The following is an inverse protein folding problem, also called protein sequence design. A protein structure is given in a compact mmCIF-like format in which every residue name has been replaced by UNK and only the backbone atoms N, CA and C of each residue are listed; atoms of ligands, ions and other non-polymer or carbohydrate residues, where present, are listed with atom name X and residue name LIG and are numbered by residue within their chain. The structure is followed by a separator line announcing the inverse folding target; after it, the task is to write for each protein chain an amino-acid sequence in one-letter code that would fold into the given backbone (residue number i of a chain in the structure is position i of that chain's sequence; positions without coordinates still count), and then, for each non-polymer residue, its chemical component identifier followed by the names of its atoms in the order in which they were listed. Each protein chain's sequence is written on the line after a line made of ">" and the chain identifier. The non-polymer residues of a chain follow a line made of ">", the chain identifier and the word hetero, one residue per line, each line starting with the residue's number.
data_IF_095106024819
#
_entry.id   IF_095106024819
#
_cell.length_a   1.000
_cell.length_b   1.000
_cell.length_c   1.000
_cell.angle_alpha   90.00
_cell.angle_beta   90.00
_cell.angle_gamma   90.00
#
_symmetry.space_group_name_H-M   'P 1'
#
loop_
_entity.id
_entity.type
_entity.pdbx_description
1 polymer ?
#
# COMPACT_ATOMS: atom_id res chain seq x y z
N UNK A 1 -0.61 -25.15 -18.95
CA UNK A 1 -0.92 -25.09 -17.97
C UNK A 1 -0.11 -23.77 -17.55
N UNK A 2 -0.12 -22.49 -16.87
CA UNK A 2 0.54 -21.43 -16.70
C UNK A 2 0.61 -21.03 -15.09
N UNK A 3 1.53 -21.88 -14.68
CA UNK A 3 1.40 -21.66 -13.07
C UNK A 3 0.72 -20.30 -12.48
N UNK A 4 0.64 -20.35 -11.15
CA UNK A 4 0.40 -19.09 -10.86
C UNK A 4 1.72 -18.06 -10.69
N UNK A 5 1.96 -16.97 -10.89
CA UNK A 5 2.93 -16.41 -10.45
C UNK A 5 3.21 -15.23 -9.79
N UNK A 6 1.98 -14.58 -9.48
CA UNK A 6 1.60 -13.76 -8.45
C UNK A 6 0.19 -13.80 -7.46
N UNK A 7 0.60 -13.84 -6.38
CA UNK A 7 -0.41 -13.87 -5.44
C UNK A 7 -0.59 -12.94 -4.26
N UNK A 8 -1.70 -12.37 -4.70
CA UNK A 8 -2.13 -10.89 -3.53
C UNK A 8 -3.24 -10.81 -2.45
N UNK A 9 -3.01 -10.66 -1.44
CA UNK A 9 -3.87 -10.62 0.07
C UNK A 9 -4.27 -8.94 0.15
N UNK A 10 -5.21 -8.56 -0.29
CA UNK A 10 -5.89 -7.52 0.18
C UNK A 10 -6.97 -7.32 1.13
N UNK A 11 -6.28 -7.03 2.45
CA UNK A 11 -7.12 -6.60 3.73
C UNK A 11 -6.83 -5.30 4.53
N UNK A 12 -7.49 -4.96 5.52
CA UNK A 12 -7.22 -4.24 6.04
C UNK A 12 -8.64 -3.39 6.36
N UNK A 13 -8.77 -1.70 7.37
CA UNK A 13 -9.55 -1.83 7.73
C UNK A 13 -11.05 -1.27 7.13
N UNK A 14 -11.94 -1.73 7.45
CA UNK A 14 -13.56 -1.52 7.12
C UNK A 14 -13.10 0.27 6.32
N UNK A 15 -14.15 0.58 5.13
CA UNK A 15 -13.57 2.05 5.22
C UNK A 15 -12.16 2.12 4.62
N UNK A 16 -11.55 1.89 4.63
CA UNK A 16 -10.11 1.70 4.32
C UNK A 16 -9.43 1.37 2.68
N UNK A 17 -10.89 1.48 1.66
CA UNK A 17 -10.37 1.62 0.36
C UNK A 17 -10.51 -0.14 -0.22
N UNK A 18 -10.60 -1.15 0.59
CA UNK A 18 -10.05 -2.75 0.03
C UNK A 18 -10.53 -2.68 -1.58
N UNK A 19 -12.04 -2.26 -1.41
CA UNK A 19 -12.59 -2.23 -3.14
C UNK A 19 -11.88 -1.97 -3.89
N UNK A 20 -11.41 -0.16 -3.85
CA UNK A 20 -10.65 -0.16 -4.86
C UNK A 20 -9.44 -0.29 -5.24
N UNK A 21 -8.87 -0.81 -4.14
CA UNK A 21 -7.60 -1.67 -4.56
C UNK A 21 -7.62 -2.95 -5.05
N UNK A 22 -9.27 -3.70 -4.83
CA UNK A 22 -9.08 -5.12 -5.77
C UNK A 22 -9.47 -4.22 -7.27
N UNK A 23 -10.25 -3.33 -7.70
CA UNK A 23 -10.13 -2.62 -8.91
C UNK A 23 -8.73 -2.22 -9.63
N UNK A 24 -8.04 -1.93 -8.73
CA UNK A 24 -6.79 -1.48 -9.39
C UNK A 24 -5.96 -2.52 -9.59
N UNK A 25 -6.43 -3.58 -8.99
CA UNK A 25 -5.43 -4.91 -9.00
C UNK A 25 -5.85 -5.81 -10.69
N UNK A 26 -7.56 -5.37 -10.90
CA UNK A 26 -8.24 -6.37 -11.68
C UNK A 26 -7.62 -5.27 -13.24
N UNK A 27 -7.66 -3.99 -13.24
CA UNK A 27 -6.65 -3.12 -14.11
C UNK A 27 -5.01 -3.68 -14.19
N UNK A 28 -4.33 -4.07 -13.89
CA UNK A 28 -3.34 -5.20 -13.38
C UNK A 28 -3.52 -6.71 -14.76
N UNK A 29 -4.52 -7.21 -14.20
CA UNK A 29 -4.60 -8.24 -14.81
C UNK A 29 -4.56 -9.34 -13.98
N UNK A 30 -5.11 -9.18 -12.60
CA UNK A 30 -5.14 -9.85 -11.66
C UNK A 30 -6.58 -10.48 -11.48
N UNK A 31 -6.71 -11.85 -11.40
CA UNK A 31 -8.09 -11.84 -11.46
C UNK A 31 -8.50 -11.77 -9.55
N UNK A 32 -9.47 -11.14 -9.34
CA UNK A 32 -9.62 -10.86 -8.13
C UNK A 32 -10.89 -11.52 -7.42
N UNK A 33 -11.22 -12.31 -6.52
CA UNK A 33 -12.01 -12.91 -5.66
C UNK A 33 -12.04 -11.59 -4.88
N UNK A 34 -13.32 -11.19 -4.43
CA UNK A 34 -13.81 -10.48 -3.58
C UNK A 34 -14.59 -11.43 -2.27
N UNK A 35 -14.11 -10.50 -1.17
CA UNK A 35 -15.31 -11.09 0.10
C UNK A 35 -14.95 -12.45 0.19
N UNK A 36 -13.79 -12.55 0.29
CA UNK A 36 -13.06 -14.40 0.64
C UNK A 36 -12.92 -14.76 2.20
N UNK A 37 -13.61 -15.48 2.46
CA UNK A 37 -13.21 -16.31 3.81
C UNK A 37 -11.58 -16.55 4.03
N UNK A 38 -11.26 -16.11 4.83
CA UNK A 38 -9.89 -16.71 5.15
C UNK A 38 -9.25 -18.30 4.86
N UNK A 39 -10.54 -18.88 5.32
CA UNK A 39 -10.22 -20.65 5.48
C UNK A 39 -10.29 -21.16 3.99
N UNK A 40 -10.87 -19.79 2.72
CA UNK A 40 -11.38 -20.45 1.63
C UNK A 40 -10.07 -20.32 0.55
N UNK A 41 -8.71 -19.78 1.28
CA UNK A 41 -7.84 -19.08 0.81
C UNK A 41 -7.08 -20.16 0.12
N UNK A 42 -6.60 -21.35 0.47
CA UNK A 42 -6.28 -22.43 -0.27
C UNK A 42 -7.08 -23.47 -1.02
N UNK A 43 -8.37 -23.24 -1.11
CA UNK A 43 -9.00 -24.29 -2.61
C UNK A 43 -9.09 -23.08 -3.39
N UNK A 44 -9.32 -21.73 -3.01
CA UNK A 44 -9.18 -20.75 -4.42
C UNK A 44 -8.01 -21.05 -5.09
N UNK A 45 -6.45 -20.94 -4.18
CA UNK A 45 -5.60 -20.91 -4.97
C UNK A 45 -5.43 -22.29 -5.87
N UNK A 46 -5.86 -23.62 -4.95
CA UNK A 46 -5.83 -24.29 -5.78
C UNK A 46 -6.64 -24.74 -7.15
N UNK A 47 -7.94 -23.69 -7.46
CA UNK A 47 -9.03 -23.78 -7.99
C UNK A 47 -8.12 -23.24 -9.30
N UNK A 48 -7.47 -21.69 -8.99
CA UNK A 48 -6.86 -21.22 -9.82
C UNK A 48 -5.77 -21.39 -10.30
N UNK A 49 -4.86 -22.37 -9.90
CA UNK A 49 -3.76 -23.57 -10.77
C UNK A 49 -4.22 -24.48 -11.55
N UNK A 50 -5.39 -24.90 -11.71
CA UNK A 50 -5.97 -25.74 -12.83
C UNK A 50 -6.56 -24.60 -14.15
N UNK A 51 -6.84 -23.46 -13.71
CA UNK A 51 -7.63 -22.40 -14.42
C UNK A 51 -6.74 -21.30 -15.77
N UNK A 52 -5.40 -21.32 -15.67
CA UNK A 52 -4.66 -20.77 -16.59
C UNK A 52 -4.51 -19.51 -15.94
N UNK A 53 -4.67 -19.37 -14.57
CA UNK A 53 -4.59 -17.59 -13.83
C UNK A 53 -3.14 -17.60 -13.31
N UNK A 54 -2.48 -16.77 -13.94
CA UNK A 54 -1.21 -16.21 -13.64
C UNK A 54 -1.18 -15.18 -12.43
N UNK A 55 -1.75 -14.50 -12.18
CA UNK A 55 -2.50 -13.52 -11.16
C UNK A 55 -3.45 -13.69 -9.99
N UNK A 56 -2.91 -14.04 -9.45
CA UNK A 56 -4.46 -13.87 -8.18
C UNK A 56 -4.59 -12.74 -7.26
N UNK A 57 -5.45 -12.49 -6.98
CA UNK A 57 -5.90 -11.50 -5.63
C UNK A 57 -6.93 -12.05 -5.02
N UNK A 58 -6.94 -11.93 -3.61
CA UNK A 58 -8.28 -12.03 -2.82
C UNK A 58 -8.23 -11.19 -2.03
N UNK A 59 -9.60 -11.00 -1.78
CA UNK A 59 -9.69 -9.67 -0.88
C UNK A 59 -10.53 -10.22 0.49
N UNK A 60 -9.89 -10.03 1.51
CA UNK A 60 -10.24 -10.81 2.80
C UNK A 60 -10.86 -10.15 4.07
N UNK A 61 -12.30 -9.73 4.61
CA UNK A 61 -12.97 -8.99 5.23
C UNK A 61 -12.60 -9.31 6.07
N UNK A 62 -12.68 -8.32 7.14
CA UNK A 62 -12.87 -8.73 8.74
C UNK A 62 -14.16 -9.46 9.12
N UNK A 63 -15.22 -9.08 8.16
CA UNK A 63 -16.99 -9.32 9.15
C UNK A 63 -16.43 -10.64 9.25
N UNK A 64 -15.96 -11.79 8.73
CA UNK A 64 -16.26 -13.25 9.12
C UNK A 64 -15.25 -13.34 10.68
N UNK A 65 -15.79 -12.35 11.81
CA UNK A 65 -14.38 -12.44 13.06
C UNK A 65 -13.64 -14.07 12.94
N UNK A 66 -14.92 -14.71 13.23
CA UNK A 66 -14.42 -16.29 13.28
C UNK A 66 -13.50 -16.81 12.36
N UNK A 67 -13.43 -16.18 11.09
CA UNK A 67 -12.88 -16.80 9.82
C UNK A 67 -11.62 -16.26 9.78
N UNK A 68 -11.56 -14.76 10.54
CA UNK A 68 -10.67 -14.50 10.07
C UNK A 68 -9.08 -15.02 11.08
N UNK A 69 -9.44 -15.50 12.16
CA UNK A 69 -8.33 -16.14 12.91
C UNK A 69 -7.01 -17.03 11.77
N UNK A 70 -8.09 -17.85 10.67
CA UNK A 70 -7.47 -18.77 9.65
C UNK A 70 -6.31 -17.76 8.81
N UNK A 71 -6.29 -16.35 8.52
CA UNK A 71 -5.67 -15.90 7.62
C UNK A 71 -4.10 -15.93 7.71
N UNK A 72 -3.42 -15.93 9.09
CA UNK A 72 -1.94 -16.69 9.23
C UNK A 72 -1.84 -17.75 9.31
N UNK A 73 -2.28 -18.75 9.28
CA UNK A 73 -2.46 -20.20 9.09
C UNK A 73 -2.10 -20.14 7.48
N UNK A 74 -3.25 -20.08 6.96
CA UNK A 74 -3.21 -19.83 5.55
C UNK A 74 -2.35 -20.02 4.65
N UNK A 75 -1.41 -18.41 4.82
CA UNK A 75 -0.45 -17.73 4.84
C UNK A 75 0.63 -18.68 4.79
N UNK A 76 0.70 -19.06 6.06
CA UNK A 76 1.68 -19.92 6.37
C UNK A 76 1.71 -21.46 5.41
N UNK A 77 0.64 -22.23 5.78
CA UNK A 77 0.26 -22.99 5.00
C UNK A 77 0.83 -23.26 3.11
N UNK A 78 0.27 -22.05 2.34
CA UNK A 78 0.34 -21.57 1.44
C UNK A 78 2.08 -21.61 1.06
N UNK A 79 2.89 -20.52 2.38
CA UNK A 79 4.17 -20.53 1.75
C UNK A 79 5.39 -21.99 2.01
N UNK A 80 4.51 -22.59 2.70
CA UNK A 80 5.37 -24.03 2.95
C UNK A 80 4.85 -24.72 1.79
N UNK A 81 3.73 -24.55 0.85
CA UNK A 81 3.73 -25.08 -0.51
C UNK A 81 4.30 -24.74 -1.82
N UNK A 82 5.41 -23.60 -1.36
CA UNK A 82 6.07 -22.87 -1.86
C UNK A 82 5.22 -21.46 -2.52
N UNK A 83 4.20 -21.12 -2.17
CA UNK A 83 3.22 -20.05 -2.66
C UNK A 83 3.34 -19.06 -2.18
N UNK A 84 4.14 -17.90 -2.54
CA UNK A 84 4.57 -16.80 -1.50
C UNK A 84 2.99 -15.64 -2.20
N UNK A 85 2.10 -15.39 -0.80
CA UNK A 85 1.43 -13.78 -1.01
C UNK A 85 2.06 -12.99 -0.77
N UNK A 86 1.55 -12.29 -1.64
CA UNK A 86 1.84 -10.42 -0.79
C UNK A 86 0.50 -9.95 -0.02
N UNK A 87 1.25 -9.26 0.82
CA UNK A 87 -0.06 -8.45 2.34
C UNK A 87 0.00 -7.59 1.57
N UNK A 88 -1.18 -6.65 0.86
CA UNK A 88 -1.49 -5.58 1.03
C UNK A 88 -2.41 -4.97 2.26
N UNK A 89 -1.77 -4.21 2.98
CA UNK A 89 -2.96 -3.66 4.19
C UNK A 89 -3.48 -2.78 3.92
N UNK A 90 -4.70 -2.18 4.22
CA UNK A 90 -5.47 -0.67 4.05
C UNK A 90 -5.42 -0.55 5.30
N UNK A 91 -5.21 0.96 5.60
CA UNK A 91 -5.85 1.74 6.98
C UNK A 91 -6.19 3.01 7.08
N UNK A 92 -7.07 4.06 7.61
CA UNK A 92 -7.04 5.20 8.11
C UNK A 92 -6.94 5.58 9.16
N UNK A 93 -7.03 6.93 9.53
CA UNK A 93 -7.49 7.69 10.58
C UNK A 93 -9.07 7.45 11.02
N UNK A 94 -9.06 7.44 12.20
CA UNK A 94 -10.68 6.84 12.83
C UNK A 94 -11.72 7.52 12.49
N UNK A 95 -11.50 9.28 12.65
CA UNK A 95 -12.36 10.17 12.10
C UNK A 95 -12.80 9.69 10.56
N UNK A 96 -11.79 9.33 9.61
CA UNK A 96 -12.09 9.55 8.42
C UNK A 96 -12.54 8.28 7.97
N UNK A 97 -12.83 7.01 8.79
CA UNK A 97 -13.31 5.68 8.05
C UNK A 97 -14.75 5.84 9.22
N UNK A 98 -14.79 6.49 10.19
CA UNK A 98 -16.25 6.64 10.61
C UNK A 98 -16.89 7.67 9.65
N UNK A 99 -16.56 8.52 9.29
CA UNK A 99 -17.35 9.55 8.01
C UNK A 99 -17.75 8.57 6.87
N UNK A 100 -16.57 7.81 6.37
CA UNK A 100 -16.67 6.85 5.22
C UNK A 100 -17.55 6.02 5.29
N UNK A 101 -17.82 5.49 6.67
CA UNK A 101 -18.68 4.60 6.92
C UNK A 101 -19.94 5.00 7.12
N UNK A 102 -20.65 6.56 7.66
CA UNK A 102 -21.84 7.11 7.99
C UNK A 102 -22.24 7.65 6.26
N UNK A 103 -21.33 7.85 5.21
CA UNK A 103 -21.74 8.22 4.27
C UNK A 103 -21.99 7.00 3.43
N UNK A 104 -21.15 5.38 3.52
CA UNK A 104 -21.90 4.08 2.86
C UNK A 104 -22.98 4.00 3.41
N UNK A 105 -23.90 4.44 4.66
CA UNK A 105 -24.95 4.39 5.19
C UNK A 105 -25.02 2.76 4.93
N UNK A 106 -23.97 1.65 6.00
CA UNK A 106 -24.06 0.57 5.70
C UNK A 106 -23.63 0.36 7.64
N UNK A 107 -24.35 -0.87 8.31
CA UNK A 107 -23.34 -0.88 9.83
C UNK A 107 -21.83 -1.32 9.73
N UNK A 108 -21.70 -1.09 11.19
CA UNK A 108 -20.01 -1.59 10.50
C UNK A 108 -20.26 -3.13 11.21
N UNK A 109 -19.23 -4.14 10.65
CA UNK A 109 -19.81 -5.51 11.03
C UNK A 109 -19.27 -5.94 12.13
N UNK A 110 -18.39 -4.99 12.80
CA UNK A 110 -17.81 -5.69 14.43
C UNK A 110 -18.77 -4.56 15.52
N UNK A 111 -19.81 -3.23 14.81
CA UNK A 111 -20.69 -2.64 15.91
C UNK A 111 -22.48 -3.15 15.48
N UNK A 112 -22.26 -3.99 16.66
CA UNK A 112 -23.30 -4.80 16.71
C UNK A 112 -24.91 -3.79 17.44
N UNK A 113 -24.39 -3.08 18.26
CA UNK A 113 -25.34 -2.51 19.10
C UNK A 113 -24.33 -1.08 20.07
N UNK A 114 -23.41 -0.79 19.67
CA UNK A 114 -22.32 0.18 19.97
C UNK A 114 -22.00 1.27 19.43
N UNK A 115 -21.19 2.33 19.43
CA UNK A 115 -20.69 3.49 18.91
C UNK A 115 -19.46 2.80 17.89
N UNK A 116 -19.83 3.36 16.69
CA UNK A 116 -19.04 2.98 15.17
C UNK A 116 -17.54 2.68 15.56
N UNK A 117 -16.99 3.78 16.27
CA UNK A 117 -15.44 3.85 16.98
C UNK A 117 -15.03 2.12 17.59
N UNK A 118 -15.58 1.47 18.81
CA UNK A 118 -15.91 0.52 19.31
C UNK A 118 -15.53 -0.77 18.34
N UNK A 119 -16.30 -0.38 17.53
CA UNK A 119 -16.31 -1.32 16.18
C UNK A 119 -15.00 -1.06 15.66
N UNK A 120 -14.58 -0.19 15.38
CA UNK A 120 -12.90 -0.19 14.78
C UNK A 120 -12.06 -0.34 15.85
N UNK A 121 -12.18 0.05 16.70
CA UNK A 121 -11.07 -0.64 17.76
C UNK A 121 -10.96 -1.80 17.76
N UNK A 122 -12.04 -2.81 17.75
CA UNK A 122 -12.15 -4.27 17.85
C UNK A 122 -11.93 -4.78 16.53
N UNK A 123 -11.57 -4.10 15.02
CA UNK A 123 -11.28 -4.29 14.21
C UNK A 123 -9.79 -4.37 14.41
N UNK A 124 -9.46 -3.33 14.57
CA UNK A 124 -7.71 -2.82 14.63
C UNK A 124 -7.08 -3.98 15.86
N UNK A 125 -7.91 -4.43 16.59
CA UNK A 125 -7.16 -4.88 17.42
C UNK A 125 -7.16 -6.62 16.73
N UNK A 126 -8.01 -7.45 16.21
CA UNK A 126 -7.85 -8.29 15.63
C UNK A 126 -7.15 -8.40 14.32
N UNK A 127 -6.89 -7.23 13.35
CA UNK A 127 -5.79 -7.03 12.18
C UNK A 127 -4.46 -6.83 12.66
N UNK A 128 -4.20 -6.94 13.97
CA UNK A 128 -3.11 -6.15 14.51
C UNK A 128 -2.11 -7.31 13.95
N UNK A 129 -1.96 -8.41 14.15
CA UNK A 129 -1.44 -9.53 13.48
C UNK A 129 -1.15 -9.24 12.42
N UNK A 130 -1.72 -9.37 11.23
CA UNK A 130 -2.26 -8.82 10.09
C UNK A 130 -0.70 -8.20 9.58
N UNK A 131 -1.61 -6.74 10.38
CA UNK A 131 -1.09 -5.59 9.53
C UNK A 131 0.53 -5.51 10.43
N UNK A 132 1.37 -5.98 11.06
CA UNK A 132 2.64 -6.54 11.59
C UNK A 132 3.58 -7.70 10.34
N UNK A 133 2.73 -8.19 9.79
CA UNK A 133 3.07 -9.17 9.00
C UNK A 133 2.91 -8.57 7.11
N UNK A 134 2.01 -8.29 6.99
CA UNK A 134 2.01 -7.22 5.36
C UNK A 134 2.94 -6.59 5.05
N UNK A 135 3.09 -7.06 3.58
CA UNK A 135 4.10 -6.43 3.45
C UNK A 135 4.13 -5.19 2.40
N UNK A 136 3.51 -4.63 2.20
CA UNK A 136 2.73 -3.43 1.87
C UNK A 136 1.67 -2.69 3.11
N UNK A 137 1.59 -1.81 3.60
CA UNK A 137 1.03 -0.88 4.31
C UNK A 137 0.37 0.50 3.58
N UNK A 138 -0.45 0.39 3.42
CA UNK A 138 -1.27 2.17 2.66
C UNK A 138 -2.10 2.90 3.57
N UNK A 139 -1.51 3.81 4.33
CA UNK A 139 -2.54 4.91 4.70
C UNK A 139 -3.47 5.61 3.60
N UNK A 140 -4.53 5.63 4.05
CA UNK A 140 -5.35 6.15 3.03
C UNK A 140 -6.47 7.33 3.61
N UNK A 141 -5.86 7.74 4.51
CA UNK A 141 -6.43 9.00 5.35
C UNK A 141 -6.66 10.15 4.26
N UNK A 142 -5.38 10.49 3.87
CA UNK A 142 -5.37 11.89 2.73
C UNK A 142 -6.15 11.40 1.26
N UNK A 143 -6.33 9.99 0.95
CA UNK A 143 -5.91 9.80 -0.51
C UNK A 143 -7.44 9.25 -0.86
N UNK A 144 -7.66 10.18 -2.23
CA UNK A 144 -8.89 9.90 -2.93
C UNK A 144 -9.01 8.82 -3.72
N UNK A 145 -9.85 8.15 -3.96
CA UNK A 145 -10.13 6.86 -5.22
C UNK A 145 -8.77 6.68 -5.82
N UNK A 146 -8.34 7.97 -6.85
CA UNK A 146 -7.81 7.80 -7.97
C UNK A 146 -6.03 8.02 -7.56
N UNK A 147 -5.86 8.35 -6.48
CA UNK A 147 -4.88 8.71 -5.88
C UNK A 147 -4.47 7.16 -4.90
N UNK A 148 -5.10 6.66 -4.55
CA UNK A 148 -5.35 4.71 -3.59
C UNK A 148 -4.97 4.14 -4.75
N UNK A 149 -5.62 3.88 -6.18
CA UNK A 149 -5.81 2.73 -7.40
C UNK A 149 -4.35 3.55 -7.82
N UNK A 150 -4.01 4.64 -8.66
CA UNK A 150 -2.68 4.81 -8.56
C UNK A 150 -1.50 4.32 -7.85
N UNK A 151 -1.58 4.34 -6.38
CA UNK A 151 -0.57 3.88 -5.12
C UNK A 151 -0.31 2.12 -5.62
N UNK A 152 -1.72 1.86 -5.59
CA UNK A 152 -2.00 0.08 -5.82
C UNK A 152 -1.07 -0.14 -7.00
N UNK A 153 -1.24 0.35 -8.37
CA UNK A 153 -1.31 0.12 -9.19
C UNK A 153 0.38 0.23 -9.18
N UNK A 154 1.20 1.48 -8.91
CA UNK A 154 2.77 1.27 -9.19
C UNK A 154 3.45 0.36 -7.81
N UNK A 155 2.86 -0.03 -7.18
CA UNK A 155 3.33 -0.95 -6.01
C UNK A 155 3.31 -2.90 -6.31
N UNK A 156 2.15 -2.79 -7.63
CA UNK A 156 1.90 -3.98 -8.12
C UNK A 156 2.25 -4.30 -9.98
N UNK A 157 2.66 -2.94 -9.70
CA UNK A 157 3.10 -3.26 -11.97
C UNK A 157 4.11 -3.73 -12.62
N UNK A 158 5.06 -3.99 -11.69
CA UNK A 158 6.13 -4.67 -12.29
C UNK A 158 5.98 -6.17 -11.54
N UNK A 159 5.39 -7.26 -12.12
CA UNK A 159 5.51 -8.80 -11.54
C UNK A 159 7.11 -9.12 -11.48
N UNK A 160 7.36 -9.37 -10.22
CA UNK A 160 8.92 -10.75 -10.45
C UNK A 160 10.33 -9.79 -9.93
N UNK A 161 10.37 -8.17 -9.53
CA UNK A 161 11.38 -7.50 -8.87
C UNK A 161 10.84 -7.86 -7.08
N UNK A 162 11.79 -9.06 -7.06
CA UNK A 162 11.93 -9.06 -5.78
C UNK A 162 13.29 -8.34 -5.28
N UNK A 163 12.83 -6.80 -5.49
CA UNK A 163 13.89 -5.44 -5.20
C UNK A 163 13.05 -4.58 -4.23
N UNK A 164 14.12 -3.91 -3.55
CA UNK A 164 13.67 -2.59 -3.38
C UNK A 164 13.27 -1.94 -3.74
N UNK A 165 11.47 -1.71 -2.94
CA UNK A 165 10.79 0.05 -3.84
C UNK A 165 11.02 0.83 -3.02
N UNK A 166 11.28 1.72 -3.61
CA UNK A 166 11.58 2.85 -3.08
C UNK A 166 10.29 4.08 -3.82
N UNK A 167 9.79 4.77 -3.13
CA UNK A 167 8.66 5.52 -3.61
C UNK A 167 9.14 7.17 -3.30
N UNK A 168 9.62 8.12 -3.96
CA UNK A 168 10.15 9.18 -3.39
C UNK A 168 8.82 10.11 -4.14
N UNK A 169 9.38 10.64 -2.93
CA UNK A 169 8.18 12.24 -3.15
C UNK A 169 8.60 13.65 -2.75
N UNK A 170 8.21 14.21 -3.26
CA UNK A 170 8.99 15.76 -3.21
C UNK A 170 7.21 16.41 -2.28
N UNK A 171 7.63 17.61 -0.86
CA UNK A 171 6.79 18.10 -0.33
C UNK A 171 6.93 19.37 0.27
N UNK A 172 6.45 20.23 0.41
CA UNK A 172 6.43 21.58 0.94
C UNK A 172 6.36 21.37 2.79
N UNK A 173 7.02 21.65 3.60
CA UNK A 173 6.58 21.75 5.36
C UNK A 173 5.35 22.37 5.66
N UNK A 174 4.91 23.58 4.65
CA UNK A 174 3.88 24.19 4.79
C UNK A 174 2.53 23.59 5.76
N UNK A 175 2.24 22.19 4.55
CA UNK A 175 1.36 21.10 4.95
C UNK A 175 1.92 20.32 5.96
N UNK A 176 2.86 20.19 6.38
CA UNK A 176 3.36 19.26 7.28
C UNK A 176 4.51 17.98 7.11
N UNK A 177 4.77 16.73 7.17
CA UNK A 177 5.61 15.73 6.77
C UNK A 177 4.22 14.85 6.48
N UNK A 178 4.71 14.08 5.43
CA UNK A 178 4.01 12.71 5.04
C UNK A 178 3.62 11.95 5.91
N UNK A 179 2.82 11.32 6.85
CA UNK A 179 2.46 10.60 7.57
C UNK A 179 3.07 9.23 7.43
N UNK A 180 2.89 8.92 5.94
CA UNK A 180 3.35 7.38 5.91
C UNK A 180 5.12 7.80 5.05
N UNK A 181 5.66 9.00 5.57
CA UNK A 181 6.96 8.74 5.29
C UNK A 181 8.19 8.13 5.74
N UNK A 182 8.71 6.75 5.36
CA UNK A 182 9.67 5.95 6.29
C UNK A 182 10.88 6.49 6.15
N UNK A 183 11.18 7.71 5.58
CA UNK A 183 12.02 8.34 5.45
C UNK A 183 11.92 10.11 5.02
N UNK A 184 12.60 11.17 5.66
CA UNK A 184 12.66 12.38 5.03
C UNK A 184 14.09 12.78 5.20
N UNK A 185 14.05 13.65 4.12
CA UNK A 185 15.44 14.60 3.49
C UNK A 185 14.83 16.14 3.58
N UNK A 186 15.79 16.72 4.29
CA UNK A 186 15.72 18.34 4.27
C UNK A 186 16.53 18.41 3.42
N UNK A 187 15.97 19.10 1.88
CA UNK A 187 16.46 20.10 0.84
C UNK A 187 17.11 20.91 0.94
N UNK A 188 16.96 21.77 1.93
CA UNK A 188 16.80 23.12 1.97
C UNK A 188 18.15 23.57 1.98
N UNK A 189 19.17 22.74 2.20
CA UNK A 189 20.57 23.49 2.23
C UNK A 189 21.21 23.36 1.15
N UNK A 190 20.40 23.38 -0.08
CA UNK A 190 20.63 23.53 -1.31
C UNK A 190 19.77 25.09 -2.02
N UNK A 191 20.64 26.28 -2.68
CA UNK A 191 19.84 26.73 -3.10
C UNK A 191 18.36 26.87 -3.85
N UNK A 192 17.61 27.48 -3.36
CA UNK A 192 16.50 27.52 -3.87
C UNK A 192 16.12 27.77 -5.57
N UNK A 193 15.94 26.96 -6.52
CA UNK A 193 15.87 27.76 -7.77
C UNK A 193 14.60 28.47 -8.21
N UNK A 194 13.89 28.75 -6.86
CA UNK A 194 12.61 29.59 -7.04
C UNK A 194 13.31 31.33 -7.48
N UNK A 195 14.31 31.52 -6.49
CA UNK A 195 14.87 32.78 -6.29
C UNK A 195 15.68 33.02 -7.90
N UNK A 196 15.62 32.29 -8.66
CA UNK A 196 16.23 32.51 -9.82
C UNK A 196 15.18 33.00 -10.71
N UNK A 197 15.35 33.72 -11.53
CA UNK A 197 13.94 34.80 -11.94
C UNK A 197 13.65 33.66 -13.60
N UNK A 198 14.45 33.16 -13.92
CA UNK A 198 14.56 32.60 -15.49
C UNK A 198 13.98 30.93 -14.71
N UNK A 199 14.27 30.62 -13.74
CA UNK A 199 13.80 28.99 -13.07
C UNK A 199 12.28 29.24 -12.29
N UNK A 200 11.92 30.19 -12.14
CA UNK A 200 10.78 30.15 -11.15
C UNK A 200 9.74 30.15 -11.81
N UNK A 201 9.09 29.65 -13.28
CA UNK A 201 8.41 29.31 -13.57
C UNK A 201 7.92 27.93 -14.14
N UNK A 202 9.13 27.05 -13.68
CA UNK A 202 9.69 26.02 -13.93
C UNK A 202 9.10 25.02 -13.08
N UNK A 203 9.46 23.79 -13.06
CA UNK A 203 9.72 22.55 -12.03
C UNK A 203 10.21 21.59 -11.75
N UNK A 204 11.19 21.02 -11.25
CA UNK A 204 12.35 19.71 -10.86
C UNK A 204 12.06 18.70 -12.12
N UNK A 205 10.94 19.13 -12.74
CA UNK A 205 10.80 17.97 -14.22
C UNK A 205 11.78 18.28 -15.54
N UNK A 206 11.77 19.81 -15.22
CA UNK A 206 12.69 20.71 -16.55
C UNK A 206 13.84 20.69 -16.28
N UNK A 207 14.34 20.65 -17.56
CA UNK A 207 16.13 20.68 -17.81
C UNK A 207 16.79 21.83 -16.46
N UNK A 208 16.51 22.85 -17.10
CA UNK A 208 17.54 23.95 -16.31
C UNK A 208 16.71 23.89 -15.02
N UNK A 209 16.27 23.57 -14.30
CA UNK A 209 15.66 23.44 -13.07
C UNK A 209 16.74 22.14 -12.18
N UNK A 210 16.68 21.40 -13.30
CA UNK A 210 17.24 19.86 -12.88
C UNK A 210 19.04 20.26 -12.77
N UNK A 211 19.26 20.82 -13.81
CA UNK A 211 20.73 21.15 -14.18
C UNK A 211 20.96 22.21 -12.53
N UNK A 212 20.45 23.20 -12.33
CA UNK A 212 20.80 24.25 -11.49
C UNK A 212 20.97 23.53 -10.28
N UNK A 213 19.83 22.68 -9.82
CA UNK A 213 19.75 21.81 -8.36
C UNK A 213 21.13 21.27 -8.41
N UNK A 214 21.64 19.95 -9.40
CA UNK A 214 22.94 19.15 -9.40
C UNK A 214 24.10 19.32 -9.64
N UNK A 215 24.01 20.84 -10.39
CA UNK A 215 25.51 21.44 -10.33
C UNK A 215 25.45 22.03 -8.52
N UNK A 216 24.83 22.44 -8.08
CA UNK A 216 25.19 22.62 -6.66
C UNK A 216 25.66 22.10 -5.74
N UNK A 217 27.10 22.91 -4.64
CA UNK A 217 28.05 21.99 -3.80
C UNK A 217 27.25 21.15 -3.26
N UNK A 218 27.38 19.71 -2.94
CA UNK A 218 27.14 19.13 -2.15
C UNK A 218 25.83 18.19 -2.35
N UNK A 219 25.05 18.63 -3.56
CA UNK A 219 23.96 18.05 -4.23
C UNK A 219 24.14 16.28 -4.31
N UNK A 220 25.50 16.27 -5.19
CA UNK A 220 25.88 14.74 -5.55
C UNK A 220 26.30 14.16 -4.03
N UNK A 221 27.31 14.66 -3.56
CA UNK A 221 27.74 14.16 -2.45
C UNK A 221 26.74 13.43 -1.70
N UNK A 222 25.63 14.35 -1.48
CA UNK A 222 23.88 14.08 -0.53
C UNK A 222 23.59 13.00 -1.04
N UNK A 223 23.09 12.83 -2.39
CA UNK A 223 22.58 11.64 -3.51
C UNK A 223 23.07 10.71 -3.36
N UNK A 224 24.67 10.45 -3.36
CA UNK A 224 25.29 9.04 -3.22
C UNK A 224 25.19 8.75 -1.99
N UNK A 225 24.84 9.18 -0.94
CA UNK A 225 24.89 9.21 0.49
C UNK A 225 23.75 8.67 0.98
N UNK A 226 22.91 9.11 0.23
CA UNK A 226 20.89 8.96 0.83
C UNK A 226 21.03 7.37 -0.37
N UNK A 227 21.36 7.36 -1.35
CA UNK A 227 21.26 6.44 -1.86
C UNK A 227 22.14 4.86 -1.41
N UNK A 228 23.39 5.08 -0.94
CA UNK A 228 23.67 4.11 -0.52
C UNK A 228 23.20 3.68 1.33
N UNK A 229 22.27 4.74 1.54
CA UNK A 229 21.82 4.28 2.84
C UNK A 229 20.26 3.66 2.88
N UNK A 230 19.66 4.00 1.60
CA UNK A 230 18.32 3.46 1.19
C UNK A 230 18.70 1.89 0.61
N UNK A 231 19.63 2.07 -0.21
CA UNK A 231 20.10 0.25 -0.77
C UNK A 231 20.84 0.02 0.79
N UNK A 232 21.28 0.55 1.62
CA UNK A 232 22.18 -0.39 2.43
C UNK A 232 20.91 -0.82 3.82
N UNK A 233 19.82 -0.32 3.82
CA UNK A 233 18.80 -0.64 4.30
C UNK A 233 17.46 -2.43 3.87
N UNK A 234 17.82 -1.99 2.73
CA UNK A 234 17.38 -2.90 2.07
C UNK A 234 18.19 -4.36 1.72
N UNK A 235 19.31 -4.85 3.05
CA UNK A 235 20.10 -5.89 2.96
C UNK A 235 20.07 -6.57 4.20
N UNK A 236 19.22 -5.65 5.30
CA UNK A 236 18.83 -6.15 6.36
C UNK A 236 17.48 -6.46 6.79
#
# INVERSE_FOLDING_TARGET
>A
MTPLTTFVVVTGMTGAGRGTAAKALEKLGYYVIDNLPAAMIEEAVDAVQGADVPRLAVVVDSRSGAFFGGLTDALESLRERGIRARVLYLEAADEVLVRRQEAARRPHPLSMEGRLLDGFNRERELLRTVRGRADIVIDTTRLNIHHLARRVQAAFEEPGALGLRASVMSFGFKYGIPIDADMVADMRFLPNPYWVEELRPMSGLDAPVSEYVLSQPKAEEFLDSYENLVIGRAHV
#
